data_IF_152788672191
#
_entry.id   IF_152788672191
#
_cell.length_a   1.000
_cell.length_b   1.000
_cell.length_c   1.000
_cell.angle_alpha   90.00
_cell.angle_beta   90.00
_cell.angle_gamma   90.00
#
_symmetry.space_group_name_H-M   'P 1'
#
loop_
_entity.id
_entity.type
_entity.pdbx_description
1 polymer ?
#
# COMPACT_ATOMS: atom_id res chain seq x y z
N UNK A 1 50.17 38.59 -30.33
CA UNK A 1 49.53 37.60 -28.79
C UNK A 1 48.42 37.13 -29.66
N UNK A 2 48.12 35.50 -29.04
CA UNK A 2 47.46 34.49 -28.86
C UNK A 2 46.13 34.61 -29.60
N UNK A 3 44.95 33.93 -30.18
CA UNK A 3 45.40 32.92 -31.18
C UNK A 3 43.70 32.10 -31.64
N UNK A 4 43.33 32.19 -32.26
CA UNK A 4 42.17 31.43 -32.83
C UNK A 4 42.81 29.79 -32.76
N UNK A 5 41.91 28.98 -32.61
CA UNK A 5 40.94 27.63 -33.68
C UNK A 5 40.62 26.39 -32.46
N UNK A 6 39.45 25.81 -32.53
CA UNK A 6 38.49 24.91 -33.16
C UNK A 6 39.31 23.54 -32.78
N UNK A 7 38.05 22.71 -32.68
CA UNK A 7 37.39 21.37 -32.69
C UNK A 7 36.92 20.58 -31.49
N UNK A 8 35.60 20.21 -31.61
CA UNK A 8 35.34 18.63 -31.20
C UNK A 8 35.95 17.18 -31.75
N UNK A 9 35.76 15.92 -31.85
CA UNK A 9 35.01 15.40 -30.89
C UNK A 9 35.62 14.22 -30.67
N UNK A 10 35.06 12.89 -29.88
CA UNK A 10 34.79 11.82 -30.02
C UNK A 10 35.68 10.69 -29.11
N UNK A 11 34.43 10.15 -28.06
CA UNK A 11 35.10 8.98 -27.39
C UNK A 11 36.48 8.36 -27.42
N UNK A 12 36.06 7.39 -26.42
CA UNK A 12 36.78 5.91 -26.36
C UNK A 12 36.09 5.56 -25.10
N UNK A 13 35.23 4.25 -24.78
CA UNK A 13 34.90 3.48 -23.75
C UNK A 13 36.23 3.09 -23.08
N UNK A 14 35.98 1.59 -22.23
CA UNK A 14 37.02 0.98 -21.55
C UNK A 14 38.08 1.03 -19.70
N UNK A 15 37.61 0.77 -18.57
CA UNK A 15 36.64 -0.36 -18.01
C UNK A 15 37.62 -1.00 -17.36
N UNK A 16 37.51 -0.65 -16.26
CA UNK A 16 38.04 -0.90 -14.70
C UNK A 16 37.20 -1.21 -13.72
N UNK A 17 36.48 -2.59 -13.62
CA UNK A 17 37.83 -3.73 -13.33
C UNK A 17 37.46 -4.61 -11.84
N UNK A 18 36.34 -4.92 -11.45
CA UNK A 18 36.09 -5.64 -9.78
C UNK A 18 35.99 -7.30 -10.15
N UNK A 19 37.01 -7.97 -10.39
CA UNK A 19 36.98 -9.65 -9.68
C UNK A 19 35.63 -10.28 -9.90
N UNK A 20 35.73 -11.13 -10.47
CA UNK A 20 35.72 -12.69 -10.31
C UNK A 20 35.85 -13.77 -9.67
N UNK A 21 35.69 -13.87 -8.34
CA UNK A 21 37.10 -14.75 -7.84
C UNK A 21 36.78 -16.27 -8.33
N UNK A 22 37.19 -17.26 -8.63
CA UNK A 22 36.95 -18.51 -8.85
C UNK A 22 36.71 -19.40 -7.67
N UNK A 23 36.00 -20.00 -7.43
CA UNK A 23 35.68 -21.39 -6.98
C UNK A 23 36.20 -22.28 -7.57
N UNK A 24 36.89 -23.08 -7.12
CA UNK A 24 37.44 -24.50 -7.33
C UNK A 24 36.88 -25.83 -7.56
N UNK A 25 36.47 -26.50 -8.31
CA UNK A 25 35.73 -28.03 -7.93
C UNK A 25 36.33 -28.67 -7.31
N UNK A 26 35.68 -29.71 -6.72
CA UNK A 26 36.02 -30.95 -6.67
C UNK A 26 34.93 -31.50 -5.57
N UNK A 27 33.63 -31.99 -5.95
CA UNK A 27 33.69 -32.90 -4.50
C UNK A 27 32.27 -34.04 -5.72
N UNK A 28 32.63 -35.19 -5.73
CA UNK A 28 31.67 -36.03 -6.31
C UNK A 28 29.85 -35.82 -5.86
N UNK A 29 29.46 -36.09 -7.29
CA UNK A 29 27.57 -35.68 -7.23
C UNK A 29 26.94 -36.57 -6.64
N UNK A 30 25.66 -36.58 -6.27
CA UNK A 30 24.56 -37.38 -6.15
C UNK A 30 23.91 -37.79 -6.89
N UNK A 31 23.08 -39.06 -6.84
CA UNK A 31 22.33 -39.43 -8.60
C UNK A 31 21.45 -38.42 -8.58
N UNK A 32 20.88 -38.09 -9.88
CA UNK A 32 20.13 -37.58 -11.12
C UNK A 32 18.57 -37.77 -9.98
N UNK A 33 18.46 -36.38 -9.32
CA UNK A 33 17.21 -36.42 -9.15
C UNK A 33 16.47 -36.07 -10.29
N UNK A 34 15.16 -36.72 -10.72
CA UNK A 34 14.91 -35.88 -12.35
C UNK A 34 14.32 -34.56 -12.20
N UNK A 35 14.53 -34.43 -13.63
CA UNK A 35 13.99 -33.19 -13.81
C UNK A 35 12.50 -32.67 -13.45
N UNK A 36 13.31 -31.56 -12.77
CA UNK A 36 11.59 -31.03 -12.53
C UNK A 36 10.89 -30.00 -13.57
N UNK A 37 9.99 -30.45 -13.93
CA UNK A 37 9.34 -29.85 -15.18
C UNK A 37 8.66 -28.03 -14.91
N UNK A 38 9.45 -27.26 -15.45
CA UNK A 38 9.41 -25.82 -14.90
C UNK A 38 8.08 -25.56 -14.75
N UNK A 39 7.51 -24.68 -13.78
CA UNK A 39 6.24 -24.66 -13.56
C UNK A 39 5.14 -24.22 -14.65
N UNK A 40 3.98 -24.55 -14.31
CA UNK A 40 3.16 -23.84 -15.59
C UNK A 40 2.43 -22.41 -15.13
N UNK A 41 2.53 -21.39 -15.88
CA UNK A 41 2.17 -19.49 -15.09
C UNK A 41 1.37 -19.76 -14.56
N UNK A 42 1.70 -19.30 -13.55
CA UNK A 42 0.15 -19.01 -12.53
C UNK A 42 -0.56 -17.77 -13.34
N UNK A 43 -2.00 -17.67 -14.39
CA UNK A 43 -2.70 -16.58 -14.52
C UNK A 43 -3.13 -16.23 -13.67
N UNK A 44 -2.52 -14.89 -13.47
CA UNK A 44 -2.94 -13.47 -12.59
C UNK A 44 -4.17 -12.94 -13.00
N UNK A 45 -5.52 -13.64 -12.78
CA UNK A 45 -6.41 -12.63 -13.78
C UNK A 45 -6.15 -11.34 -13.71
N UNK A 46 -5.25 -10.47 -14.06
CA UNK A 46 -5.55 -9.29 -13.39
C UNK A 46 -6.68 -8.47 -14.04
N UNK A 47 -7.50 -7.60 -12.70
CA UNK A 47 -8.44 -7.28 -12.49
C UNK A 47 -8.57 -5.95 -13.09
N UNK A 48 -8.93 -5.57 -14.41
CA UNK A 48 -8.98 -4.45 -14.70
C UNK A 48 -10.46 -3.52 -14.01
N UNK A 49 -9.75 -2.69 -13.74
CA UNK A 49 -10.32 -1.19 -13.31
C UNK A 49 -11.37 -0.60 -14.42
N UNK A 50 -12.62 -0.79 -14.29
CA UNK A 50 -13.03 0.30 -15.18
C UNK A 50 -12.86 1.15 -15.67
N UNK A 51 -12.75 1.54 -17.01
CA UNK A 51 -12.03 2.97 -17.42
C UNK A 51 -12.65 3.81 -16.97
N UNK A 52 -12.48 5.16 -16.23
CA UNK A 52 -12.82 6.46 -15.57
C UNK A 52 -13.50 5.87 -14.41
N UNK A 53 -13.33 5.01 -13.87
CA UNK A 53 -13.36 4.86 -11.91
C UNK A 53 -12.79 6.03 -11.54
N UNK A 54 -13.41 6.81 -10.90
CA UNK A 54 -12.90 7.71 -9.94
C UNK A 54 -12.26 7.30 -8.93
N UNK A 55 -10.71 7.21 -8.73
CA UNK A 55 -9.97 7.35 -7.45
C UNK A 55 -8.82 8.39 -7.52
N UNK A 56 -9.40 8.60 -5.96
CA UNK A 56 -9.02 9.45 -4.93
C UNK A 56 -7.75 8.87 -4.12
N UNK A 57 -6.04 9.18 -4.54
CA UNK A 57 -5.24 8.50 -4.24
C UNK A 57 -4.40 9.17 -3.13
N UNK A 58 -4.69 9.24 -1.94
CA UNK A 58 -3.76 10.11 -0.98
C UNK A 58 -2.46 9.73 -0.02
N UNK A 59 -1.39 9.89 -0.62
CA UNK A 59 0.33 9.59 -0.41
C UNK A 59 0.33 10.14 1.49
N UNK A 60 0.25 9.00 2.51
CA UNK A 60 1.06 9.40 3.65
C UNK A 60 2.12 8.92 3.59
N UNK A 61 3.31 10.36 3.61
CA UNK A 61 5.04 9.65 3.41
C UNK A 61 5.03 10.10 4.53
N UNK A 62 6.16 9.47 5.13
CA UNK A 62 7.33 9.57 6.50
C UNK A 62 7.85 10.57 5.86
N UNK A 63 8.20 11.88 6.32
CA UNK A 63 9.73 12.44 6.04
C UNK A 63 10.80 12.67 7.01
N UNK A 64 10.91 11.51 7.74
CA UNK A 64 11.71 11.37 9.15
C UNK A 64 13.25 11.26 8.29
N UNK A 65 14.63 11.54 9.27
CA UNK A 65 15.72 11.12 8.53
C UNK A 65 16.09 10.08 8.29
N UNK A 66 15.38 9.21 8.32
CA UNK A 66 15.94 7.50 7.51
C UNK A 66 14.76 7.58 6.25
N UNK A 67 13.93 8.01 5.90
CA UNK A 67 13.12 7.82 5.03
C UNK A 67 13.53 8.10 3.19
N UNK A 68 14.82 8.27 3.45
CA UNK A 68 15.71 8.75 2.06
C UNK A 68 15.73 7.70 0.99
N UNK A 69 15.76 6.65 1.18
CA UNK A 69 15.90 5.51 -0.16
C UNK A 69 14.71 4.76 0.07
N UNK A 70 13.83 4.71 0.57
CA UNK A 70 12.22 4.51 0.84
C UNK A 70 11.19 5.23 -0.13
N UNK A 71 12.00 7.08 -0.14
CA UNK A 71 11.26 7.99 -1.15
C UNK A 71 11.94 7.78 -2.28
N UNK A 72 12.85 7.61 -2.46
CA UNK A 72 13.69 7.12 -3.76
C UNK A 72 12.83 5.89 -4.71
N UNK A 73 13.05 5.01 -3.57
CA UNK A 73 11.64 3.36 -4.21
C UNK A 73 10.51 4.00 -5.00
N UNK A 74 9.95 4.63 -3.70
CA UNK A 74 8.68 5.19 -3.76
C UNK A 74 8.47 5.70 -5.43
N UNK A 75 9.25 6.72 -5.41
CA UNK A 75 9.28 7.57 -6.45
C UNK A 75 9.65 6.88 -7.86
N UNK A 76 10.75 5.71 -8.33
CA UNK A 76 10.79 4.82 -8.72
C UNK A 76 9.44 4.09 -9.76
N UNK A 77 8.56 3.56 -8.35
CA UNK A 77 7.76 2.42 -8.70
C UNK A 77 6.67 3.65 -9.06
N UNK A 78 6.63 4.89 -8.49
CA UNK A 78 5.19 5.85 -9.02
C UNK A 78 5.61 5.86 -10.73
N UNK A 79 6.89 6.29 -11.40
CA UNK A 79 7.51 6.79 -12.22
C UNK A 79 7.16 5.66 -13.24
N UNK A 80 6.70 4.27 -12.63
CA UNK A 80 6.45 2.86 -13.26
C UNK A 80 5.16 2.53 -13.09
N UNK A 81 3.77 3.76 -12.87
CA UNK A 81 2.73 3.34 -12.31
C UNK A 81 2.07 2.59 -13.62
N UNK A 82 1.26 1.36 -13.57
CA UNK A 82 0.36 0.44 -14.24
C UNK A 82 -0.17 1.22 -15.26
N UNK A 83 -0.68 1.11 -16.55
CA UNK A 83 -1.24 1.95 -17.22
C UNK A 83 -2.73 1.69 -17.03
N UNK A 84 -3.41 0.89 -15.78
CA UNK A 84 -4.32 0.27 -15.23
C UNK A 84 -4.98 1.26 -14.64
N UNK A 85 -4.09 1.90 -13.41
CA UNK A 85 -4.30 3.04 -12.67
C UNK A 85 -4.81 4.13 -12.92
N UNK A 86 -4.33 4.64 -14.31
CA UNK A 86 -4.30 6.13 -15.29
C UNK A 86 -5.62 5.70 -16.23
N UNK A 87 -6.62 4.59 -16.36
CA UNK A 87 -7.25 4.20 -17.24
C UNK A 87 -8.84 4.72 -16.35
N UNK A 88 -8.15 4.80 -14.76
CA UNK A 88 -9.12 5.54 -13.50
C UNK A 88 -9.17 7.29 -13.97
N UNK A 89 -10.30 7.79 -13.67
CA UNK A 89 -10.02 9.06 -13.50
C UNK A 89 -9.41 9.46 -11.87
N UNK A 90 -7.87 9.29 -11.94
CA UNK A 90 -7.38 9.21 -10.93
C UNK A 90 -7.44 10.69 -10.42
N UNK A 91 -7.53 11.11 -9.17
CA UNK A 91 -6.82 12.17 -8.50
C UNK A 91 -5.87 11.99 -7.26
N UNK A 92 -4.37 12.86 -7.48
CA UNK A 92 -4.08 12.00 -6.10
C UNK A 92 -3.27 13.73 -5.35
N UNK A 93 -3.23 13.21 -4.20
CA UNK A 93 -2.43 14.33 -3.15
C UNK A 93 -1.78 13.52 -2.09
N UNK A 94 -1.14 14.61 -1.70
CA UNK A 94 0.77 13.89 -0.76
C UNK A 94 0.34 14.68 0.52
N UNK A 95 0.43 14.23 1.43
CA UNK A 95 0.98 14.75 3.19
C UNK A 95 2.03 13.85 3.91
N UNK A 96 3.01 14.78 4.67
CA UNK A 96 3.62 14.04 5.29
C UNK A 96 2.82 14.04 6.73
N UNK A 97 3.83 13.16 7.29
CA UNK A 97 3.62 12.44 8.78
C UNK A 97 3.97 13.64 9.56
N UNK A 98 4.63 14.27 9.66
CA UNK A 98 4.86 15.52 10.29
C UNK A 98 3.89 16.56 11.10
N UNK A 99 3.04 16.22 12.02
CA UNK A 99 2.20 17.29 12.74
C UNK A 99 2.91 18.25 13.27
N UNK A 100 4.58 18.90 14.04
CA UNK A 100 4.69 19.54 14.34
C UNK A 100 4.81 21.02 13.45
N UNK A 101 5.41 20.95 11.67
CA UNK A 101 5.32 21.62 10.98
C UNK A 101 3.61 22.05 10.74
N UNK A 102 3.59 23.33 11.13
CA UNK A 102 2.26 23.75 10.84
C UNK A 102 2.34 24.20 8.58
N UNK A 103 3.61 24.10 8.26
CA UNK A 103 3.19 24.03 6.69
C UNK A 103 2.86 22.47 6.23
N UNK A 104 3.02 21.75 6.85
CA UNK A 104 2.60 20.13 7.21
C UNK A 104 1.42 19.53 7.42
N UNK A 105 1.30 19.57 8.75
CA UNK A 105 0.62 19.26 9.45
C UNK A 105 -0.79 18.63 8.51
N UNK A 106 -1.03 17.19 7.69
CA UNK A 106 -2.03 16.86 7.17
C UNK A 106 -2.17 17.56 6.30
N UNK A 107 -1.67 18.96 5.63
CA UNK A 107 -1.62 19.57 4.11
C UNK A 107 -1.31 19.04 3.21
N UNK A 108 -2.16 19.22 1.51
CA UNK A 108 -1.72 19.08 0.90
C UNK A 108 -0.63 19.18 0.37
N UNK A 109 0.15 18.59 -0.50
CA UNK A 109 1.61 19.40 -0.60
C UNK A 109 1.48 19.62 -1.66
N UNK A 110 2.36 20.25 -2.42
CA UNK A 110 2.55 20.65 -4.24
C UNK A 110 4.40 21.74 -4.23
N UNK A 111 4.94 21.03 -3.41
CA UNK A 111 6.36 21.32 -3.11
C UNK A 111 7.16 20.03 -2.75
N UNK A 112 8.54 19.53 -3.11
CA UNK A 112 9.26 18.47 -3.07
C UNK A 112 10.99 19.09 -2.90
N UNK A 113 11.51 18.10 -2.28
CA UNK A 113 12.76 18.20 -1.73
C UNK A 113 13.52 18.00 -3.07
N UNK A 114 14.17 19.22 -3.36
CA UNK A 114 15.05 19.57 -4.55
C UNK A 114 16.45 19.22 -4.48
N UNK A 115 17.41 18.74 -2.74
CA UNK A 115 18.39 19.06 -2.39
C UNK A 115 18.47 17.91 -1.40
N UNK A 116 19.63 17.35 -1.53
CA UNK A 116 20.09 15.74 -0.59
C UNK A 116 20.17 16.51 0.60
N UNK A 117 19.31 15.86 1.83
CA UNK A 117 19.34 16.30 2.67
C UNK A 117 21.06 15.26 3.52
N UNK A 118 21.30 15.96 4.71
CA UNK A 118 22.37 15.65 4.92
C UNK A 118 22.97 14.29 5.39
N UNK A 119 21.74 13.17 5.76
CA UNK A 119 21.62 12.22 5.98
C UNK A 119 20.97 11.06 4.54
N UNK A 120 20.57 11.95 3.58
CA UNK A 120 20.37 11.25 2.20
C UNK A 120 21.26 11.63 1.38
N UNK A 121 22.36 10.76 1.25
CA UNK A 121 23.30 10.58 0.32
C UNK A 121 22.49 10.36 -1.18
N UNK A 122 22.13 10.11 -1.30
CA UNK A 122 21.40 10.05 -2.78
C UNK A 122 20.93 11.67 -2.74
N UNK A 123 21.15 12.06 -4.28
CA UNK A 123 19.95 12.96 -4.26
C UNK A 123 19.01 12.21 -4.78
N UNK A 124 17.86 13.42 -4.19
CA UNK A 124 16.47 12.83 -4.82
C UNK A 124 16.15 13.08 -5.88
N UNK A 125 15.38 12.01 -6.58
CA UNK A 125 15.38 11.97 -8.05
C UNK A 125 13.95 12.82 -8.46
N UNK A 126 14.93 14.06 -8.78
CA UNK A 126 13.93 15.43 -9.26
C UNK A 126 14.13 15.60 -10.47
N UNK A 127 14.65 14.83 -11.43
CA UNK A 127 14.94 14.67 -12.95
C UNK A 127 13.41 15.03 -13.57
N UNK A 128 12.91 16.43 -13.97
CA UNK A 128 11.83 16.50 -14.45
C UNK A 128 10.66 17.00 -14.12
N UNK A 129 11.01 16.76 -12.63
CA UNK A 129 9.48 18.21 -12.34
C UNK A 129 9.92 19.41 -12.40
N UNK A 130 8.68 19.49 -12.05
CA UNK A 130 8.15 21.28 -12.58
C UNK A 130 8.40 21.96 -11.57
N UNK A 131 8.64 23.37 -11.47
CA UNK A 131 9.07 24.23 -10.74
C UNK A 131 8.02 24.12 -9.55
N UNK A 132 6.72 24.56 -10.31
CA UNK A 132 5.45 24.09 -8.94
C UNK A 132 4.27 23.11 -9.41
N UNK A 133 3.97 22.40 -8.90
CA UNK A 133 2.94 21.39 -8.53
C UNK A 133 1.78 21.50 -8.14
N UNK A 134 0.84 21.08 -8.59
CA UNK A 134 -0.40 21.39 -8.34
C UNK A 134 -1.02 20.25 -6.32
N UNK A 135 -1.28 21.06 -5.05
CA UNK A 135 -1.34 20.56 -4.13
C UNK A 135 -2.29 18.71 -4.68
N UNK A 136 -3.20 19.21 -5.22
CA UNK A 136 -4.43 17.75 -6.17
C UNK A 136 -3.81 17.87 -7.56
N UNK A 137 -3.18 16.22 -7.84
CA UNK A 137 -3.07 16.55 -9.40
C UNK A 137 -4.04 15.58 -9.57
N UNK A 138 -4.33 16.02 -11.04
CA UNK A 138 -5.61 15.37 -11.53
C UNK A 138 -4.94 14.99 -13.15
N UNK A 139 -5.79 14.44 -14.26
CA UNK A 139 -5.19 14.35 -15.86
C UNK A 139 -5.24 15.44 -15.96
N UNK A 140 -5.56 16.58 -15.71
CA UNK A 140 -5.84 18.34 -16.52
C UNK A 140 -4.01 18.53 -16.17
N UNK A 141 -3.12 17.93 -15.13
CA UNK A 141 -1.86 18.40 -15.14
C UNK A 141 -1.24 17.68 -16.13
N UNK A 142 -1.64 17.18 -16.97
CA UNK A 142 -0.69 16.49 -17.74
C UNK A 142 -1.41 17.12 -19.62
N UNK A 143 -1.77 18.11 -19.28
CA UNK A 143 -2.66 18.90 -20.81
C UNK A 143 -1.63 18.77 -21.85
N UNK A 144 -0.46 19.12 -21.40
CA UNK A 144 0.55 19.44 -22.71
C UNK A 144 0.66 17.72 -23.22
N UNK A 145 0.15 16.51 -23.41
CA UNK A 145 0.26 15.17 -23.96
C UNK A 145 -1.03 15.30 -24.52
N UNK A 146 -2.43 16.21 -24.71
CA UNK A 146 -3.30 16.06 -25.66
C UNK A 146 -4.00 14.62 -24.91
N UNK A 147 -3.97 13.99 -26.16
CA UNK A 147 -5.09 12.30 -26.16
C UNK A 147 -4.08 11.57 -25.84
N UNK A 148 -2.59 11.47 -25.98
CA UNK A 148 -1.90 11.00 -26.15
C UNK A 148 -1.42 10.42 -24.67
N UNK A 149 -1.46 8.96 -24.73
CA UNK A 149 -2.24 7.98 -22.98
C UNK A 149 -0.71 8.11 -22.85
N UNK A 150 -0.07 7.30 -23.31
CA UNK A 150 1.45 6.92 -23.00
C UNK A 150 2.21 8.00 -22.12
N UNK A 151 2.10 9.78 -23.28
CA UNK A 151 3.07 10.85 -22.20
C UNK A 151 2.20 11.56 -20.82
N UNK A 152 1.09 11.28 -20.83
CA UNK A 152 -0.20 11.49 -19.82
C UNK A 152 -0.05 10.54 -18.37
N UNK A 153 0.43 9.32 -18.87
CA UNK A 153 1.60 8.29 -17.83
C UNK A 153 2.65 8.63 -17.51
N UNK A 154 3.21 8.68 -18.06
CA UNK A 154 4.37 9.38 -17.98
C UNK A 154 4.80 10.51 -17.34
N UNK A 155 3.99 11.64 -17.57
CA UNK A 155 3.82 12.65 -16.90
C UNK A 155 2.59 13.01 -15.34
N UNK A 156 2.08 11.98 -15.52
CA UNK A 156 1.54 11.71 -14.17
C UNK A 156 2.37 11.05 -13.21
N UNK A 157 2.99 10.12 -13.36
CA UNK A 157 3.83 9.08 -12.53
C UNK A 157 5.05 10.15 -12.45
N UNK A 158 5.77 10.64 -13.17
CA UNK A 158 6.80 12.11 -13.05
C UNK A 158 6.32 12.77 -11.98
N UNK A 159 4.81 13.26 -12.19
CA UNK A 159 4.74 14.19 -11.31
C UNK A 159 4.40 13.47 -9.38
N UNK A 160 3.59 12.50 -9.75
CA UNK A 160 3.37 12.10 -8.45
C UNK A 160 4.73 11.57 -7.91
N UNK A 161 5.63 11.13 -8.38
CA UNK A 161 7.10 10.72 -7.85
C UNK A 161 7.64 12.09 -7.51
N UNK A 162 7.43 13.12 -7.97
CA UNK A 162 8.27 14.54 -7.72
C UNK A 162 7.45 14.82 -6.36
N UNK A 163 6.43 14.14 -6.04
CA UNK A 163 5.27 14.84 -4.69
C UNK A 163 5.73 14.00 -3.86
N UNK A 164 6.16 12.84 -4.19
CA UNK A 164 6.75 11.28 -3.12
C UNK A 164 7.68 12.05 -2.23
N UNK A 165 8.77 12.80 -3.29
CA UNK A 165 10.12 13.23 -2.31
C UNK A 165 9.84 14.38 -1.65
N UNK A 166 9.24 14.42 -0.28
CA UNK A 166 9.11 15.20 0.95
C UNK A 166 10.33 15.82 1.46
N UNK A 167 11.05 15.18 1.35
CA UNK A 167 12.67 15.11 2.09
C UNK A 167 12.41 14.15 3.45
N UNK A 168 13.90 14.41 3.95
CA UNK A 168 14.21 14.01 5.20
C UNK A 168 14.35 14.82 6.25
N UNK A 169 13.21 16.27 6.81
CA UNK A 169 13.99 16.88 7.40
C UNK A 169 12.36 16.73 8.77
N UNK A 170 11.62 15.86 8.57
CA UNK A 170 10.38 15.86 9.20
C UNK A 170 10.74 15.25 10.60
N UNK A 171 9.81 15.87 11.67
CA UNK A 171 9.52 15.01 13.17
C UNK A 171 9.21 13.34 13.12
N UNK A 172 10.78 13.19 13.82
CA UNK A 172 10.71 11.36 14.10
C UNK A 172 9.74 10.96 15.72
N UNK A 173 9.00 11.85 15.48
CA UNK A 173 7.11 11.15 15.99
C UNK A 173 6.51 11.37 15.07
N UNK A 174 6.48 10.40 14.41
CA UNK A 174 5.72 10.10 12.83
C UNK A 174 4.31 10.08 13.62
N UNK A 175 3.31 11.50 12.98
CA UNK A 175 1.43 10.58 13.04
C UNK A 175 0.58 11.13 11.89
N UNK A 176 1.26 10.19 11.23
CA UNK A 176 0.68 9.90 9.53
C UNK A 176 -1.28 9.70 9.81
N UNK A 177 -1.61 8.65 11.22
CA UNK A 177 -2.98 8.42 11.30
C UNK A 177 -3.76 10.22 11.63
N UNK A 178 -3.32 10.93 12.50
CA UNK A 178 -3.32 12.14 12.83
C UNK A 178 -3.31 12.84 11.57
N UNK A 179 -2.76 13.20 10.93
CA UNK A 179 -2.41 13.91 9.44
C UNK A 179 -3.39 14.09 8.51
N UNK A 180 -3.56 11.87 8.60
CA UNK A 180 -4.32 11.61 7.18
C UNK A 180 -6.15 12.40 7.89
N UNK A 181 -6.74 11.86 9.12
CA UNK A 181 -7.36 12.90 9.70
C UNK A 181 -7.64 14.09 9.44
N UNK A 182 -6.95 15.05 9.81
CA UNK A 182 -6.55 16.31 9.21
C UNK A 182 -6.78 16.84 8.28
N UNK A 183 -6.01 15.61 7.05
CA UNK A 183 -5.96 16.12 5.82
C UNK A 183 -7.49 16.08 4.72
N UNK A 184 -8.37 15.32 5.37
CA UNK A 184 -9.52 14.57 5.02
C UNK A 184 -10.97 15.06 6.16
N UNK A 185 -10.51 15.88 7.03
CA UNK A 185 -11.52 16.74 7.82
C UNK A 185 -11.75 17.59 6.93
N UNK A 186 -13.51 18.24 7.06
CA UNK A 186 -14.48 19.27 6.66
C UNK A 186 -13.57 20.38 7.43
N UNK A 187 -13.50 20.73 8.49
CA UNK A 187 -12.15 21.63 9.10
C UNK A 187 -10.83 21.68 9.14
N UNK A 188 -10.52 20.74 8.34
CA UNK A 188 -9.01 20.71 8.37
C UNK A 188 -8.21 21.47 7.25
N UNK A 189 -7.07 21.50 7.12
CA UNK A 189 -6.26 22.65 6.41
C UNK A 189 -6.45 22.48 4.64
N UNK A 190 -7.36 21.42 3.88
CA UNK A 190 -7.55 21.23 3.03
C UNK A 190 -9.09 21.02 2.09
N UNK A 191 -9.67 21.37 3.70
CA UNK A 191 -11.32 21.80 3.61
C UNK A 191 -12.15 22.45 2.05
N UNK A 192 -10.50 23.23 1.65
CA UNK A 192 -11.03 24.25 0.64
C UNK A 192 -11.50 23.16 -0.72
N UNK A 193 -10.65 21.76 -0.92
CA UNK A 193 -10.19 21.03 -1.93
C UNK A 193 -11.80 20.05 -2.05
N UNK A 194 -12.77 20.01 -0.97
CA UNK A 194 -13.93 19.58 -1.11
C UNK A 194 -15.16 19.96 -0.19
N UNK A 195 -14.84 21.05 -0.04
CA UNK A 195 -15.84 21.97 0.92
C UNK A 195 -17.34 22.03 -0.01
N UNK A 196 -17.78 21.85 -0.92
CA UNK A 196 -19.15 21.88 -1.58
C UNK A 196 -19.76 20.60 -1.51
N UNK A 197 -18.86 19.35 -0.53
CA UNK A 197 -19.69 18.27 -0.17
C UNK A 197 -19.49 18.51 1.63
N UNK A 198 -18.88 19.44 2.33
CA UNK A 198 -18.75 19.64 3.70
C UNK A 198 -20.17 20.28 4.12
N UNK A 199 -21.01 19.91 5.10
CA UNK A 199 -22.45 19.92 5.64
C UNK A 199 -22.38 19.92 7.65
N UNK A 200 -22.50 21.00 8.09
CA UNK A 200 -22.00 20.86 9.41
C UNK A 200 -21.09 20.30 10.41
N UNK A 201 -19.79 20.72 9.15
CA UNK A 201 -18.38 20.51 9.45
C UNK A 201 -18.21 18.70 9.41
N UNK A 202 -19.11 18.15 8.30
CA UNK A 202 -18.82 17.23 8.27
C UNK A 202 -18.93 16.37 6.71
N UNK A 203 -18.11 15.75 6.22
CA UNK A 203 -18.27 14.99 4.84
C UNK A 203 -19.44 14.60 4.68
N UNK A 204 -20.63 14.83 3.58
CA UNK A 204 -21.74 14.07 2.80
C UNK A 204 -20.87 13.24 1.73
N UNK A 205 -21.15 11.77 2.09
CA UNK A 205 -20.77 11.06 1.42
C UNK A 205 -21.80 10.72 0.46
N UNK A 206 -22.92 11.59 0.59
CA UNK A 206 -24.25 11.19 -0.99
C UNK A 206 -24.07 12.67 -1.44
N UNK A 207 -23.07 13.78 -1.15
CA UNK A 207 -22.90 14.88 -2.30
C UNK A 207 -22.83 14.63 -3.60
N UNK A 208 -23.62 15.43 -4.71
CA UNK A 208 -24.12 15.24 -5.75
C UNK A 208 -22.83 16.32 -6.49
N UNK A 209 -22.32 17.12 -5.98
CA UNK A 209 -20.72 17.73 -6.13
C UNK A 209 -20.12 17.15 -6.74
N UNK A 210 -19.06 17.16 -7.15
CA UNK A 210 -17.58 16.35 -7.77
C UNK A 210 -16.28 17.91 -7.29
N UNK A 211 -16.01 17.12 -5.79
CA UNK A 211 -15.26 17.97 -5.43
C UNK A 211 -13.62 17.62 -6.26
N UNK A 212 -12.79 18.86 -5.50
CA UNK A 212 -11.96 18.33 -6.57
C UNK A 212 -10.39 17.74 -5.86
N UNK A 213 -10.82 17.20 -4.53
CA UNK A 213 -10.30 15.81 -3.80
C UNK A 213 -11.70 15.30 -3.40
N UNK A 214 -11.37 13.92 -2.41
CA UNK A 214 -12.37 13.09 -1.89
C UNK A 214 -13.61 13.41 -2.33
N UNK A 215 -14.46 12.58 -3.72
CA UNK A 215 -15.13 12.55 -4.62
C UNK A 215 -16.21 11.30 -3.94
N UNK A 216 -17.49 11.80 -3.24
CA UNK A 216 -18.45 10.86 -3.00
C UNK A 216 -18.49 9.21 -3.60
N UNK A 217 -18.24 9.85 -4.95
CA UNK A 217 -18.42 8.26 -5.81
C UNK A 217 -17.22 7.55 -5.86
N UNK A 218 -16.48 7.58 -5.29
CA UNK A 218 -14.86 7.69 -5.80
C UNK A 218 -14.44 6.26 -4.74
N UNK A 219 -13.08 5.52 -5.26
CA UNK A 219 -12.66 4.79 -4.68
C UNK A 219 -11.31 6.01 -3.81
N UNK A 220 -11.35 5.68 -2.47
CA UNK A 220 -9.85 6.43 -1.93
C UNK A 220 -9.09 5.63 -1.72
N UNK A 221 -7.94 5.81 -2.01
CA UNK A 221 -6.97 4.92 -1.59
C UNK A 221 -6.11 5.43 -0.85
N UNK A 222 -5.74 5.19 -0.11
CA UNK A 222 -4.63 5.92 1.31
C UNK A 222 -3.23 4.69 1.22
N UNK A 223 -2.53 5.55 0.69
CA UNK A 223 -1.16 4.62 0.40
C UNK A 223 -0.38 5.22 1.81
N UNK A 224 0.46 4.44 2.42
CA UNK A 224 0.93 4.88 3.83
C UNK A 224 2.46 4.33 3.51
N UNK A 225 3.42 5.23 3.69
CA UNK A 225 5.13 4.74 3.33
C UNK A 225 5.24 5.54 4.98
N UNK A 226 6.20 4.44 5.48
CA UNK A 226 6.53 4.88 6.70
C UNK A 226 7.55 3.80 7.40
N UNK A 227 8.98 4.43 7.79
CA UNK A 227 9.48 3.04 8.64
C UNK A 227 9.71 3.26 9.94
N UNK A 228 8.70 3.75 10.37
CA UNK A 228 8.00 4.19 11.82
C UNK A 228 6.45 3.73 12.08
N UNK A 229 6.66 3.77 13.94
CA UNK A 229 5.14 3.14 13.68
C UNK A 229 4.40 4.72 13.65
N UNK A 230 2.42 4.89 13.82
CA UNK A 230 2.01 6.01 14.24
C UNK A 230 1.90 6.55 15.65
N UNK A 231 2.45 7.50 15.99
CA UNK A 231 2.50 8.09 17.16
C UNK A 231 1.62 9.13 17.39
N UNK A 232 0.36 8.98 16.69
CA UNK A 232 -0.93 10.17 16.67
C UNK A 232 -1.43 9.97 18.02
N UNK A 233 -1.25 11.02 18.86
CA UNK A 233 -1.55 11.45 20.06
C UNK A 233 -2.58 12.27 20.30
N UNK A 234 -3.57 12.22 21.55
CA UNK A 234 -4.54 13.02 21.62
C UNK A 234 -4.04 14.68 22.27
N UNK A 235 -4.10 15.43 21.23
CA UNK A 235 -3.66 16.96 21.54
C UNK A 235 -4.58 17.58 22.94
N UNK A 236 -5.19 16.79 23.50
CA UNK A 236 -5.27 17.59 24.88
C UNK A 236 -4.56 17.01 26.07
N UNK A 237 -3.93 15.64 25.85
CA UNK A 237 -3.37 15.09 26.34
C UNK A 237 -1.98 14.35 25.72
N UNK A 238 -1.46 15.22 25.76
CA UNK A 238 -0.20 14.63 24.56
C UNK A 238 0.87 13.62 25.36
N UNK A 239 1.49 13.26 24.64
CA UNK A 239 2.50 12.06 25.03
C UNK A 239 3.88 12.64 25.16
N UNK A 240 4.59 11.81 26.01
CA UNK A 240 5.78 12.80 26.18
C UNK A 240 7.20 12.88 24.76
N UNK A 241 7.16 13.35 24.17
CA UNK A 241 8.23 13.61 23.06
C UNK A 241 9.69 13.66 23.44
N UNK A 242 10.25 12.89 24.23
CA UNK A 242 11.58 13.24 24.67
C UNK A 242 12.27 12.28 24.08
N UNK A 243 11.72 11.05 23.53
CA UNK A 243 11.98 10.18 22.66
C UNK A 243 11.13 9.69 21.57
N UNK A 244 11.66 9.44 20.72
CA UNK A 244 11.00 8.92 19.54
C UNK A 244 10.44 7.36 20.09
N UNK A 245 10.82 7.16 20.65
CA UNK A 245 10.02 5.32 21.34
C UNK A 245 9.08 5.52 22.20
N UNK A 246 8.97 6.94 22.85
CA UNK A 246 7.73 7.45 23.46
C UNK A 246 6.38 6.60 22.89
N UNK A 247 5.47 6.83 22.18
CA UNK A 247 4.70 6.39 21.33
C UNK A 247 4.42 4.61 21.43
N UNK A 248 5.69 3.98 21.45
CA UNK A 248 5.86 2.83 21.28
C UNK A 248 5.34 1.91 22.91
N UNK A 249 6.01 2.88 23.67
CA UNK A 249 5.77 2.88 25.27
C UNK A 249 4.13 2.70 25.71
N UNK A 250 3.56 3.96 25.38
CA UNK A 250 2.70 4.93 25.95
C UNK A 250 1.49 4.38 24.78
N UNK A 251 1.27 3.38 23.97
CA UNK A 251 0.14 3.10 23.23
C UNK A 251 -1.25 3.06 23.41
N UNK A 252 -1.57 3.25 24.83
CA UNK A 252 -2.84 3.02 25.74
C UNK A 252 -3.41 4.40 25.50
N UNK A 253 -2.46 5.70 25.01
CA UNK A 253 -2.58 7.63 25.40
C UNK A 253 -2.94 7.93 23.83
N UNK A 254 -2.63 6.99 22.83
CA UNK A 254 -2.43 7.58 21.59
C UNK A 254 -3.59 7.13 21.20
N UNK A 255 -4.76 7.61 20.35
CA UNK A 255 -5.76 8.34 19.47
C UNK A 255 -6.32 6.69 19.36
N UNK A 256 -6.90 5.78 19.61
CA UNK A 256 -7.16 4.58 19.09
C UNK A 256 -7.13 4.21 17.31
N UNK A 257 -6.63 3.20 17.06
CA UNK A 257 -6.66 3.46 15.20
C UNK A 257 -8.55 3.05 15.11
N UNK A 258 -9.55 2.70 15.60
CA UNK A 258 -10.80 2.63 15.41
C UNK A 258 -11.45 4.17 15.14
N UNK A 259 -10.98 4.69 16.08
CA UNK A 259 -11.44 6.60 15.77
C UNK A 259 -10.98 7.14 14.27
N UNK A 260 -9.99 6.58 13.83
CA UNK A 260 -9.58 6.45 12.24
C UNK A 260 -9.86 5.98 11.28
N UNK A 261 -10.45 4.59 11.53
CA UNK A 261 -11.39 3.97 10.64
C UNK A 261 -12.65 4.67 11.23
N UNK A 262 -12.93 4.97 12.03
CA UNK A 262 -14.74 5.62 11.70
C UNK A 262 -14.44 6.87 11.14
N UNK A 263 -13.10 7.47 11.18
CA UNK A 263 -13.64 8.87 10.68
C UNK A 263 -13.60 8.70 8.94
N UNK A 264 -12.60 7.74 8.83
CA UNK A 264 -12.74 7.09 6.97
C UNK A 264 -13.49 6.81 6.29
N UNK A 265 -14.43 5.68 7.63
CA UNK A 265 -15.82 5.05 6.97
C UNK A 265 -17.10 6.01 6.91
N UNK A 266 -16.73 7.66 8.01
CA UNK A 266 -17.78 8.05 7.49
C UNK A 266 -17.67 8.79 6.16
N UNK A 267 -16.31 8.72 5.58
CA UNK A 267 -16.23 9.64 3.92
C UNK A 267 -16.77 9.25 3.23
N UNK A 268 -17.55 7.94 2.96
CA UNK A 268 -17.77 7.25 1.63
C UNK A 268 -19.33 6.35 2.20
N UNK A 269 -19.83 6.33 1.09
CA UNK A 269 -21.56 6.11 1.33
C UNK A 269 -21.09 4.18 1.49
N UNK A 270 -20.21 3.53 0.97
CA UNK A 270 -19.98 1.99 1.18
C UNK A 270 -18.48 1.87 1.52
N UNK A 271 -18.02 2.33 2.90
CA UNK A 271 -16.60 2.32 3.07
C UNK A 271 -16.04 1.02 2.97
N UNK A 272 -16.56 -0.46 3.11
CA UNK A 272 -15.90 -1.89 2.75
C UNK A 272 -15.69 -2.11 1.22
N UNK A 273 -16.51 -1.11 0.56
CA UNK A 273 -16.39 -1.08 -1.09
C UNK A 273 -15.44 0.04 -1.52
N UNK A 274 -15.62 1.14 -0.48
CA UNK A 274 -14.90 2.62 -1.61
C UNK A 274 -13.14 2.69 -0.67
N UNK A 275 -12.99 2.06 0.37
CA UNK A 275 -11.71 2.82 0.97
C UNK A 275 -10.87 1.20 0.86
N UNK A 276 -9.67 1.44 0.30
CA UNK A 276 -8.51 1.25 0.38
C UNK A 276 -7.36 1.64 0.92
N UNK A 277 -6.42 0.80 2.16
CA UNK A 277 -5.60 1.64 3.21
C UNK A 277 -4.36 0.35 2.98
N UNK A 278 -3.63 0.38 2.27
CA UNK A 278 -2.13 0.23 1.61
C UNK A 278 -0.90 0.72 2.62
N UNK A 279 -1.16 -0.15 3.47
CA UNK A 279 0.70 0.38 4.36
C UNK A 279 1.96 -0.51 3.56
N UNK A 280 2.52 0.37 3.86
CA UNK A 280 4.03 -0.15 2.97
C UNK A 280 5.37 0.53 4.18
N UNK A 281 5.24 -0.74 5.26
CA UNK A 281 5.81 -0.14 6.13
C UNK A 281 6.45 -1.01 7.03
N UNK A 282 7.31 -1.50 8.34
CA UNK A 282 7.74 -2.46 8.94
C UNK A 282 7.09 -3.33 9.55
N UNK A 283 7.48 -4.68 8.99
CA UNK A 283 6.42 -5.79 9.37
C UNK A 283 6.57 -5.86 10.71
N UNK A 284 5.13 -6.56 11.01
CA UNK A 284 4.95 -6.83 12.61
C UNK A 284 5.82 -7.94 12.88
N UNK A 285 6.64 -7.93 14.16
CA UNK A 285 7.55 -8.62 14.86
C UNK A 285 6.66 -9.62 15.64
N UNK A 286 6.99 -10.92 15.64
CA UNK A 286 6.20 -11.94 16.94
C UNK A 286 6.80 -12.57 18.23
N UNK A 287 6.58 -12.89 19.01
CA UNK A 287 7.43 -13.77 19.80
C UNK A 287 7.29 -15.31 19.48
N UNK A 288 7.77 -16.25 20.02
CA UNK A 288 7.71 -17.94 19.67
C UNK A 288 6.17 -18.03 20.17
N UNK A 289 5.86 -17.70 20.66
CA UNK A 289 3.80 -17.88 20.98
C UNK A 289 2.95 -17.04 19.57
N UNK A 290 3.71 -16.53 18.71
CA UNK A 290 3.11 -15.85 18.04
C UNK A 290 2.11 -14.66 18.10
N UNK A 291 2.91 -13.95 19.08
CA UNK A 291 2.07 -13.11 19.82
C UNK A 291 3.04 -11.74 19.17
N UNK A 292 1.93 -10.38 19.00
CA UNK A 292 2.99 -9.31 18.83
C UNK A 292 4.04 -9.07 19.25
N UNK A 293 5.03 -8.37 18.94
CA UNK A 293 6.46 -7.93 20.11
C UNK A 293 5.63 -6.74 20.46
N UNK A 294 5.45 -6.52 21.88
CA UNK A 294 5.36 -5.26 22.68
C UNK A 294 6.52 -4.44 23.14
N UNK A 295 7.10 -3.06 23.10
CA UNK A 295 7.74 -2.40 23.88
C UNK A 295 7.62 -2.17 24.97
N UNK A 296 8.18 -2.27 26.02
CA UNK A 296 7.86 -1.50 27.03
C UNK A 296 9.00 -0.16 27.89
N UNK A 297 8.98 0.90 28.59
CA UNK A 297 10.07 1.78 29.10
C UNK A 297 10.84 0.80 29.95
N UNK A 298 12.03 0.83 29.93
CA UNK A 298 13.32 0.48 31.12
C UNK A 298 12.60 0.59 32.35
N UNK A 299 12.02 -0.63 33.19
CA UNK A 299 12.12 -0.60 34.45
C UNK A 299 13.60 -0.29 35.06
N UNK A 300 13.50 0.45 35.98
CA UNK A 300 15.09 0.71 36.68
C UNK A 300 16.08 -0.34 37.31
N UNK A 301 15.59 -2.03 36.87
CA UNK A 301 16.06 -3.31 37.37
C UNK A 301 15.96 -4.25 35.96
N UNK A 302 15.72 -3.37 34.19
CA UNK A 302 15.43 -4.53 33.35
C UNK A 302 16.73 -5.03 33.27
N UNK A 303 17.08 -6.37 33.23
CA UNK A 303 17.94 -7.33 33.26
C UNK A 303 18.69 -6.84 32.30
N UNK A 304 20.35 -6.28 32.20
CA UNK A 304 21.19 -5.77 31.29
C UNK A 304 21.07 -6.88 30.29
N UNK A 305 21.16 -8.04 30.10
CA UNK A 305 21.49 -9.07 29.06
C UNK A 305 20.43 -8.73 28.17
N UNK A 306 19.10 -8.24 28.69
CA UNK A 306 17.82 -7.98 27.55
C UNK A 306 17.92 -6.64 27.14
N UNK A 307 18.77 -5.39 27.99
CA UNK A 307 19.07 -4.02 27.45
C UNK A 307 20.16 -4.32 25.88
N UNK A 308 19.97 -4.45 24.72
CA UNK A 308 20.77 -4.30 23.71
C UNK A 308 21.19 -2.59 23.90
N UNK A 309 22.55 -2.49 23.66
CA UNK A 309 23.14 -1.69 24.09
C UNK A 309 23.45 -0.43 22.55
N UNK A 310 23.13 -1.37 21.33
CA UNK A 310 23.51 -0.41 20.45
C UNK A 310 22.53 -0.30 19.62
N UNK A 311 21.64 -0.58 19.72
CA UNK A 311 19.26 -0.49 18.97
C UNK A 311 20.27 -0.96 17.79
N UNK A 312 20.90 -2.18 17.55
CA UNK A 312 20.65 -2.63 16.12
C UNK A 312 20.12 -3.99 15.99
N UNK A 313 19.32 -4.54 14.82
CA UNK A 313 18.32 -5.34 15.07
C UNK A 313 19.39 -6.89 15.41
N UNK A 314 19.56 -7.73 16.18
CA UNK A 314 20.37 -8.54 16.34
C UNK A 314 19.16 -9.89 15.98
N UNK A 315 19.17 -10.77 14.96
CA UNK A 315 18.34 -11.69 15.28
C UNK A 315 18.45 -12.95 15.95
N UNK A 316 19.57 -12.83 16.48
CA UNK A 316 20.16 -13.70 17.54
C UNK A 316 19.52 -13.26 18.79
N UNK A 317 19.28 -11.72 19.08
CA UNK A 317 18.01 -11.56 20.20
C UNK A 317 16.93 -11.60 19.92
N UNK A 318 16.05 -12.50 19.14
CA UNK A 318 14.65 -12.40 18.86
C UNK A 318 14.22 -12.79 20.64
N UNK A 319 12.61 -12.40 20.20
CA UNK A 319 12.47 -12.08 22.13
C UNK A 319 12.32 -13.23 22.57
N UNK A 320 13.08 -14.21 22.84
CA UNK A 320 12.75 -15.19 23.60
C UNK A 320 12.04 -14.88 24.84
N UNK A 321 11.39 -15.49 25.15
CA UNK A 321 10.29 -15.20 26.23
C UNK A 321 11.33 -15.42 27.92
N UNK A 322 12.16 -14.90 27.39
CA UNK A 322 13.40 -14.61 29.05
C UNK A 322 13.27 -13.07 28.97
N UNK A 323 13.16 -12.37 28.16
CA UNK A 323 13.29 -11.17 27.67
C UNK A 323 12.22 -10.51 27.99
N UNK A 324 11.30 -11.28 27.02
CA UNK A 324 9.56 -10.17 26.93
C UNK A 324 8.35 -11.16 27.58
N UNK A 325 8.13 -10.69 28.38
CA UNK A 325 7.13 -10.69 29.06
C UNK A 325 5.51 -10.64 28.62
N UNK A 326 4.20 -11.14 29.06
CA UNK A 326 3.22 -11.13 28.31
C UNK A 326 3.03 -9.84 28.55
N UNK A 327 3.37 -9.16 28.95
CA UNK A 327 3.24 -7.33 29.02
C UNK A 327 3.86 -6.57 28.28
N UNK A 328 5.08 -7.45 27.84
CA UNK A 328 6.06 -6.17 27.11
C UNK A 328 7.24 -6.82 26.96
N UNK A 329 8.28 -6.42 25.97
CA UNK A 329 9.39 -6.48 26.21
C UNK A 329 10.26 -4.91 26.85
N UNK A 330 10.73 -4.89 28.10
CA UNK A 330 11.26 -4.20 28.33
C UNK A 330 12.84 -3.56 27.57
N UNK A 331 12.59 -2.26 27.08
CA UNK A 331 14.34 -2.10 26.41
C UNK A 331 14.05 -0.96 25.23
N UNK A 332 14.90 -0.65 24.15
CA UNK A 332 14.87 0.13 23.22
C UNK A 332 13.65 -0.98 22.31
N UNK A 333 12.81 0.07 21.53
CA UNK A 333 11.96 -0.55 20.55
C UNK A 333 13.36 -1.27 19.41
N UNK A 334 13.21 -2.06 18.71
CA UNK A 334 14.08 -2.71 18.30
C UNK A 334 12.99 -2.39 16.16
N UNK A 335 13.95 -2.51 15.52
CA UNK A 335 13.57 -2.48 14.03
C UNK A 335 13.11 -4.04 13.87
N UNK A 336 12.14 -4.27 13.18
CA UNK A 336 11.83 -5.65 12.49
C UNK A 336 12.16 -6.08 11.21
N UNK A 337 13.20 -5.03 10.65
CA UNK A 337 13.57 -5.54 9.08
C UNK A 337 14.68 -4.55 8.99
N UNK A 338 15.85 -4.85 8.87
CA UNK A 338 17.10 -4.01 7.82
C UNK A 338 17.24 -4.52 6.46
N UNK A 339 17.55 -3.77 6.09
CA UNK A 339 17.59 -3.84 4.65
C UNK A 339 18.48 -3.07 3.79
N UNK A 340 19.22 -3.49 2.48
CA UNK A 340 19.95 -2.17 2.35
C UNK A 340 19.54 -1.22 1.08
N UNK A 341 18.13 -0.46 1.91
CA UNK A 341 17.79 0.63 2.14
C UNK A 341 17.14 1.61 3.48
N UNK A 342 17.64 0.63 4.90
CA UNK A 342 17.66 1.04 5.92
C UNK A 342 16.89 0.04 6.78
N UNK A 343 16.52 0.74 8.16
CA UNK A 343 16.13 -0.67 8.75
C UNK A 343 14.72 0.19 9.00
N UNK A 344 13.55 0.02 9.70
CA UNK A 344 12.42 0.13 9.57
C UNK A 344 11.63 -0.74 10.85
N UNK A 345 11.00 0.11 11.65
CA UNK A 345 9.78 -0.27 13.00
C UNK A 345 8.71 -0.90 12.46
N UNK A 346 8.03 -1.53 12.92
CA UNK A 346 7.33 -1.81 12.90
C UNK A 346 5.82 -1.17 12.91
N UNK A 347 5.43 -0.60 11.86
CA UNK A 347 4.09 -0.07 11.54
C UNK A 347 2.44 -0.87 11.86
N UNK A 348 2.71 -1.04 13.20
CA UNK A 348 1.68 -1.93 13.86
C UNK A 348 0.28 -1.10 13.96
N UNK A 349 0.55 0.19 13.78
CA UNK A 349 -1.03 1.20 13.70
C UNK A 349 -1.73 1.27 12.07
N UNK A 350 -0.77 1.34 11.35
CA UNK A 350 -0.82 0.90 9.87
C UNK A 350 -1.51 -0.15 9.28
N UNK A 351 -0.98 -0.84 9.88
CA UNK A 351 -1.76 -2.61 9.64
C UNK A 351 -2.44 -2.82 10.40
N UNK A 352 -2.78 -2.36 11.38
CA UNK A 352 -4.30 -2.38 12.37
C UNK A 352 -5.56 -1.66 11.58
N UNK A 353 -5.10 -0.63 10.84
CA UNK A 353 -5.79 0.14 10.34
C UNK A 353 -6.49 -0.80 8.77
N UNK A 354 -5.43 -1.04 8.55
CA UNK A 354 -5.94 -1.80 6.91
C UNK A 354 -6.31 -3.25 7.17
N UNK A 355 -6.35 -3.68 8.25
CA UNK A 355 -7.07 -4.82 8.86
C UNK A 355 -8.44 -4.83 9.23
N UNK A 356 -8.47 -3.22 9.86
CA UNK A 356 -9.73 -2.75 9.96
C UNK A 356 -11.04 -2.59 8.83
N UNK A 357 -10.57 -2.07 7.76
CA UNK A 357 -11.30 -2.31 6.49
C UNK A 357 -11.36 -3.26 5.36
N UNK A 358 -10.86 -4.42 6.31
CA UNK A 358 -10.88 -6.08 6.10
C UNK A 358 -9.70 -6.58 5.09
N UNK A 359 -8.89 -5.69 4.60
CA UNK A 359 -7.72 -6.11 4.37
C UNK A 359 -6.76 -6.84 4.62
N UNK A 360 -6.80 -7.92 3.90
CA UNK A 360 -5.48 -8.94 4.49
C UNK A 360 -4.48 -8.63 4.19
N UNK A 361 -3.47 -8.05 5.14
CA UNK A 361 -2.08 -7.51 4.82
C UNK A 361 -1.27 -8.72 5.31
N UNK A 362 -0.38 -9.35 4.12
CA UNK A 362 0.28 -9.91 4.53
C UNK A 362 1.56 -9.49 4.55
N UNK A 363 3.06 -9.59 6.18
CA UNK A 363 4.11 -9.35 5.91
C UNK A 363 4.83 -9.04 4.72
N UNK A 364 4.35 -10.28 3.64
CA UNK A 364 5.39 -10.00 2.24
C UNK A 364 4.77 -8.69 1.31
N UNK A 365 3.51 -7.89 1.51
CA UNK A 365 2.80 -7.43 0.92
C UNK A 365 2.78 -5.71 1.43
N UNK A 366 3.08 -5.91 2.70
CA UNK A 366 3.31 -4.30 3.38
C UNK A 366 4.85 -3.88 3.52
N UNK A 367 5.74 -5.30 3.97
CA UNK A 367 6.74 -4.98 4.31
C UNK A 367 7.96 -3.68 3.31
N UNK A 368 8.21 -2.71 4.10
CA UNK A 368 8.87 -1.97 3.27
C UNK A 368 10.23 -2.16 2.76
N UNK A 369 11.05 -3.02 3.38
CA UNK A 369 12.55 -3.71 3.52
C UNK A 369 12.50 -4.26 2.35
N UNK A 370 11.87 -4.62 1.75
CA UNK A 370 11.84 -5.29 0.44
C UNK A 370 12.25 -4.21 -0.74
N UNK A 371 13.76 -3.94 -1.89
CA UNK A 371 13.22 -3.41 -3.12
C UNK A 371 12.54 -3.71 -4.05
N UNK A 372 12.02 -5.12 -4.04
CA UNK A 372 11.57 -5.79 -5.52
C UNK A 372 9.77 -5.59 -5.09
N UNK A 373 9.10 -5.18 -6.02
CA UNK A 373 7.60 -5.18 -6.36
C UNK A 373 6.75 -4.14 -5.45
N UNK A 374 7.74 -2.57 -5.23
CA UNK A 374 6.84 -1.77 -4.94
C UNK A 374 5.80 -1.40 -5.83
N UNK A 375 5.68 -1.17 -7.18
CA UNK A 375 4.77 -1.05 -8.27
C UNK A 375 3.79 -2.26 -7.87
N UNK A 376 4.30 -3.40 -7.71
CA UNK A 376 3.20 -4.80 -7.95
C UNK A 376 2.08 -4.09 -6.53
N UNK A 377 2.88 -4.40 -5.61
CA UNK A 377 1.83 -3.93 -4.09
C UNK A 377 1.05 -2.01 -4.07
N UNK A 378 1.71 -1.36 -5.13
CA UNK A 378 0.38 -0.55 -5.22
C UNK A 378 -0.62 -0.78 -6.28
N UNK A 379 -0.39 -1.90 -7.17
CA UNK A 379 -1.86 -2.32 -7.84
C UNK A 379 -2.25 -3.14 -7.35
N UNK A 380 -1.85 -4.13 -6.31
CA UNK A 380 -2.26 -5.37 -6.03
C UNK A 380 -3.77 -4.93 -4.79
N UNK A 381 -3.71 -4.13 -3.95
CA UNK A 381 -4.82 -3.75 -3.65
C UNK A 381 -6.30 -3.18 -4.06
N UNK A 382 -5.39 -2.29 -5.05
CA UNK A 382 -6.67 -1.39 -6.10
C UNK A 382 -7.32 -2.81 -6.90
N UNK A 383 -6.44 -3.35 -7.05
CA UNK A 383 -7.09 -4.53 -8.05
C UNK A 383 -7.87 -5.68 -7.29
N UNK A 384 -7.55 -6.27 -6.41
CA UNK A 384 -8.86 -6.68 -5.01
C UNK A 384 -9.97 -6.59 -5.05
N UNK A 385 -10.26 -5.22 -4.18
CA UNK A 385 -11.49 -3.93 -4.61
C UNK A 385 -12.30 -4.38 -5.71
N UNK A 386 -11.72 -4.59 -6.79
CA UNK A 386 -12.86 -4.60 -7.92
C UNK A 386 -13.23 -5.74 -8.22
N UNK A 387 -12.45 -6.84 -7.70
CA UNK A 387 -13.03 -8.07 -7.60
C UNK A 387 -14.14 -8.52 -7.24
N UNK A 388 -14.25 -7.40 -5.86
CA UNK A 388 -15.68 -7.73 -5.81
C UNK A 388 -16.53 -7.15 -5.83
N UNK A 389 -16.04 -5.76 -6.51
CA UNK A 389 -17.37 -4.66 -7.32
C UNK A 389 -18.39 -6.03 -8.27
N UNK A 390 -19.24 -5.96 -7.65
CA UNK A 390 -20.54 -6.49 -8.57
C UNK A 390 -20.74 -5.87 -9.79
N UNK A 391 -20.06 -5.79 -10.89
CA UNK A 391 -20.66 -5.19 -12.40
C UNK A 391 -21.75 -4.50 -12.00
N UNK A 392 -21.77 -3.38 -12.17
CA UNK A 392 -23.25 -2.55 -12.14
C UNK A 392 -24.42 -2.84 -11.35
N UNK A 393 -24.09 -3.33 -10.22
CA UNK A 393 -25.72 -3.27 -9.22
C UNK A 393 -26.54 -4.53 -10.20
N UNK A 394 -26.12 -5.17 -10.94
CA UNK A 394 -27.11 -5.86 -10.86
C UNK A 394 -26.27 -7.14 -11.29
N UNK A 395 -26.40 -8.87 -11.03
CA UNK A 395 -25.45 -9.64 -10.76
C UNK A 395 -25.36 -9.59 -12.96
N UNK A 396 -23.89 -10.43 -12.77
CA UNK A 396 -23.02 -10.03 -13.60
C UNK A 396 -23.77 -11.39 -14.51
N UNK A 397 -24.20 -11.43 -15.57
CA UNK A 397 -25.19 -12.81 -16.29
C UNK A 397 -24.26 -13.38 -17.36
N UNK A 398 -23.62 -14.59 -16.71
CA UNK A 398 -22.67 -15.45 -17.54
C UNK A 398 -23.62 -16.43 -18.40
N UNK A 399 -23.58 -16.20 -19.53
CA UNK A 399 -23.61 -17.48 -20.83
C UNK A 399 -22.85 -18.66 -20.18
N UNK A 400 -23.79 -19.78 -20.08
CA UNK A 400 -22.78 -20.98 -19.98
C UNK A 400 -21.65 -21.24 -21.56
N UNK A 401 -20.74 -20.43 -21.20
CA UNK A 401 -19.40 -20.61 -22.51
C UNK A 401 -18.56 -21.17 -21.41
N UNK A 402 -18.36 -22.10 -21.84
CA UNK A 402 -16.78 -22.74 -21.99
C UNK A 402 -15.60 -21.89 -21.60
N UNK A 403 -15.06 -21.33 -20.29
CA UNK A 403 -14.07 -20.39 -20.18
C UNK A 403 -13.09 -20.85 -20.89
N UNK A 404 -12.62 -20.47 -21.84
CA UNK A 404 -11.03 -21.05 -22.62
C UNK A 404 -9.98 -19.27 -22.53
N UNK A 405 -9.48 -19.41 -22.24
CA UNK A 405 -8.82 -18.19 -21.69
C UNK A 405 -8.57 -16.62 -22.71
N UNK A 406 -9.23 -15.22 -22.35
CA UNK A 406 -8.50 -14.05 -23.20
C UNK A 406 -10.59 -13.46 -23.30
N UNK A 407 -11.69 -13.74 -22.79
CA UNK A 407 -12.67 -12.96 -23.33
C UNK A 407 -13.04 -12.00 -22.24
N UNK A 408 -12.41 -10.57 -22.54
CA UNK A 408 -13.19 -9.44 -21.01
C UNK A 408 -15.04 -10.01 -20.95
N UNK A 409 -15.60 -9.50 -20.15
CA UNK A 409 -17.08 -9.51 -19.32
C UNK A 409 -17.68 -8.48 -19.96
N UNK A 410 -18.71 -8.13 -20.49
CA UNK A 410 -20.04 -7.51 -21.32
C UNK A 410 -21.44 -7.32 -19.48
N UNK A 411 -21.54 -6.20 -19.86
CA UNK A 411 -23.14 -6.21 -18.86
C UNK A 411 -24.39 -6.48 -19.77
N UNK A 412 -25.05 -7.60 -18.74
CA UNK A 412 -26.13 -7.92 -19.02
C UNK A 412 -26.87 -6.87 -19.64
N UNK A 413 -28.27 -7.66 -20.40
CA UNK A 413 -29.14 -7.38 -20.91
C UNK A 413 -30.44 -7.33 -20.06
N UNK A 414 -31.82 -6.79 -20.16
CA UNK A 414 -32.49 -6.43 -19.44
C UNK A 414 -33.23 -7.83 -19.53
N UNK A 415 -33.63 -8.23 -20.14
CA UNK A 415 -33.84 -10.11 -20.29
C UNK A 415 -32.89 -11.64 -19.38
N UNK A 416 -31.39 -10.84 -19.72
CA UNK A 416 -30.96 -11.47 -18.88
C UNK A 416 -30.96 -11.65 -17.31
N UNK A 417 -31.53 -10.03 -16.82
CA UNK A 417 -31.26 -10.38 -15.61
C UNK A 417 -32.68 -10.13 -14.76
N UNK A 418 -33.70 -11.28 -15.36
CA UNK A 418 -35.04 -11.66 -15.10
C UNK A 418 -34.76 -13.40 -15.26
N UNK A 419 -34.08 -13.81 -15.29
CA UNK A 419 -33.69 -15.25 -14.78
C UNK A 419 -33.33 -15.62 -13.74
N UNK A 420 -34.75 -16.60 -13.21
CA UNK A 420 -34.15 -17.03 -11.79
C UNK A 420 -32.90 -17.74 -11.74
N UNK A 421 -32.17 -17.34 -10.13
CA UNK A 421 -30.72 -17.72 -10.37
C UNK A 421 -31.32 -19.38 -10.26
N UNK A 422 -29.99 -20.27 -11.00
CA UNK A 422 -29.80 -21.18 -11.00
C UNK A 422 -29.45 -21.58 -9.20
N UNK A 423 -29.94 -22.61 -8.75
CA UNK A 423 -29.76 -23.02 -7.54
C UNK A 423 -28.81 -24.12 -7.13
N UNK A 424 -28.25 -24.41 -7.84
CA UNK A 424 -26.55 -24.87 -7.60
C UNK A 424 -25.64 -24.73 -8.54
N UNK A 425 -24.74 -24.62 -7.60
CA UNK A 425 -23.14 -24.45 -8.81
C UNK A 425 -22.51 -26.05 -8.62
N UNK A 426 -21.40 -26.23 -9.68
CA UNK A 426 -20.65 -27.36 -9.52
C UNK A 426 -19.53 -26.63 -9.20
N UNK A 427 -18.64 -27.05 -8.43
CA UNK A 427 -17.29 -27.02 -8.15
C UNK A 427 -16.22 -28.24 -8.49
N UNK A 428 -15.13 -27.76 -9.22
CA UNK A 428 -14.10 -28.45 -9.28
C UNK A 428 -12.40 -27.76 -8.64
N UNK A 429 -11.49 -28.79 -8.17
CA UNK A 429 -10.42 -28.25 -7.81
C UNK A 429 -9.44 -29.17 -8.77
N UNK A 430 -8.42 -28.70 -9.35
CA UNK A 430 -7.64 -29.56 -10.13
C UNK A 430 -8.10 -30.41 -11.45
N UNK A 431 -9.52 -29.64 -11.67
CA UNK A 431 -10.18 -30.90 -12.86
C UNK A 431 -11.19 -32.11 -11.87
N UNK A 432 -10.77 -32.01 -10.38
CA UNK A 432 -11.86 -32.88 -10.01
C UNK A 432 -12.96 -32.46 -9.40
N UNK A 433 -14.05 -32.77 -9.89
CA UNK A 433 -15.50 -32.47 -9.07
C UNK A 433 -15.87 -32.82 -7.93
N UNK A 434 -16.07 -31.78 -6.81
CA UNK A 434 -16.27 -31.71 -5.38
C UNK A 434 -17.73 -32.10 -5.43
N UNK A 435 -17.54 -32.75 -4.49
CA UNK A 435 -18.81 -33.70 -3.97
C UNK A 435 -20.09 -32.52 -2.97
N UNK A 436 -21.42 -33.00 -2.99
CA UNK A 436 -22.11 -32.38 -1.68
C UNK A 436 -21.24 -32.75 -0.49
N UNK A 437 -20.89 -31.77 0.43
CA UNK A 437 -20.28 -31.86 1.63
C UNK A 437 -18.35 -31.06 1.59
N UNK A 438 -17.90 -31.08 -0.08
CA UNK A 438 -16.66 -30.89 -0.08
C UNK A 438 -16.38 -28.89 0.11
N UNK A 439 -17.29 -28.38 0.38
CA UNK A 439 -17.73 -27.15 -0.05
C UNK A 439 -19.42 -26.75 0.47
N UNK A 440 -19.40 -25.20 0.89
CA UNK A 440 -21.03 -24.70 1.27
C UNK A 440 -21.05 -23.68 0.34
N UNK A 441 -22.21 -23.32 0.10
CA UNK A 441 -22.35 -21.83 -0.59
C UNK A 441 -23.38 -21.52 0.03
N UNK A 442 -22.81 -20.06 0.46
CA UNK A 442 -23.83 -19.24 1.81
C UNK A 442 -23.94 -18.29 0.84
N UNK A 443 -25.20 -17.89 0.92
CA UNK A 443 -25.87 -16.57 0.42
C UNK A 443 -24.67 -15.28 0.68
N UNK A 444 -24.04 -14.17 -0.11
CA UNK A 444 -23.31 -13.33 0.54
C UNK A 444 -24.26 -12.43 1.30
N UNK A 445 -24.39 -11.50 2.11
CA UNK A 445 -24.94 -10.60 2.78
C UNK A 445 -25.34 -9.30 2.13
N UNK A 446 -24.13 -9.30 1.33
CA UNK A 446 -23.66 -8.19 0.89
C UNK A 446 -23.63 -7.93 -0.80
N UNK A 447 -23.79 -8.79 -1.32
CA UNK A 447 -24.59 -8.75 -2.90
C UNK A 447 -25.43 -9.37 -2.92
N UNK A 448 -26.46 -8.61 -3.06
CA UNK A 448 -27.70 -9.41 -3.98
C UNK A 448 -27.50 -10.12 -5.22
N UNK A 449 -27.67 -11.22 -4.57
CA UNK A 449 -27.69 -12.52 -5.99
C UNK A 449 -26.29 -12.92 -5.98
N UNK A 450 -24.72 -12.39 -5.26
CA UNK A 450 -23.92 -13.17 -4.95
C UNK A 450 -23.67 -14.41 -3.81
N UNK A 451 -23.15 -14.92 -3.76
CA UNK A 451 -22.87 -16.06 -3.02
C UNK A 451 -21.30 -16.05 -2.44
N UNK A 452 -20.68 -16.61 -1.13
CA UNK A 452 -19.61 -17.29 -0.82
C UNK A 452 -19.18 -18.50 -0.85
N UNK A 453 -18.37 -18.98 -1.52
CA UNK A 453 -17.50 -20.34 -1.62
C UNK A 453 -16.75 -20.92 -0.76
N UNK A 454 -17.47 -21.99 0.65
CA UNK A 454 -16.32 -21.87 1.73
C UNK A 454 -16.01 -23.76 1.14
N UNK A 455 -14.86 -23.69 1.47
CA UNK A 455 -14.15 -25.01 0.84
C UNK A 455 -13.71 -25.87 1.99
N UNK A 456 -14.55 -27.41 2.59
CA UNK A 456 -14.26 -27.82 3.22
C UNK A 456 -12.91 -28.16 3.97
N UNK A 457 -11.76 -28.21 3.00
CA UNK A 457 -10.58 -28.22 2.73
C UNK A 457 -10.01 -27.07 2.04
N UNK A 458 -8.69 -26.68 2.55
CA UNK A 458 -8.09 -25.32 1.99
C UNK A 458 -7.15 -26.17 0.95
N UNK A 459 -7.55 -25.90 -0.71
CA UNK A 459 -7.10 -26.48 -1.56
C UNK A 459 -5.30 -26.32 -1.61
N UNK A 460 -4.88 -26.64 -2.37
CA UNK A 460 -3.01 -26.52 -2.29
C UNK A 460 -3.02 -25.21 -3.22
N UNK A 461 -1.63 -24.71 -2.86
CA UNK A 461 -1.44 -23.02 -3.19
C UNK A 461 -1.50 -23.01 -4.97
N UNK A 462 -0.97 -24.26 -5.45
CA UNK A 462 -1.24 -24.39 -6.68
C UNK A 462 -2.39 -24.90 -7.66
N UNK A 463 -3.59 -25.02 -6.97
CA UNK A 463 -4.77 -25.42 -7.16
C UNK A 463 -5.53 -25.10 -7.66
N UNK A 464 -5.96 -25.51 -9.10
CA UNK A 464 -7.26 -24.31 -9.91
C UNK A 464 -8.39 -24.85 -9.39
N UNK A 465 -9.06 -23.67 -9.22
CA UNK A 465 -10.38 -23.59 -9.00
C UNK A 465 -11.51 -22.90 -10.04
N UNK A 466 -12.31 -24.06 -10.45
CA UNK A 466 -13.60 -23.78 -11.65
C UNK A 466 -14.55 -23.76 -10.86
N UNK A 467 -15.54 -22.85 -11.06
CA UNK A 467 -17.08 -22.44 -10.29
C UNK A 467 -17.70 -22.64 -11.88
N UNK A 468 -18.45 -23.92 -11.63
CA UNK A 468 -19.97 -23.80 -12.88
C UNK A 468 -21.10 -23.47 -12.44
N UNK A 469 -22.08 -22.39 -12.62
CA UNK A 469 -23.51 -22.52 -13.05
C UNK A 469 -24.52 -23.74 -13.25
N UNK A 470 -24.93 -24.39 -12.84
CA UNK A 470 -25.75 -25.45 -13.28
C UNK A 470 -27.22 -25.28 -13.28
N UNK A 471 -27.93 -24.65 -14.47
CA UNK A 471 -29.12 -24.32 -14.58
C UNK A 471 -30.09 -25.76 -14.13
N UNK A 472 -30.90 -25.52 -13.62
CA UNK A 472 -32.22 -25.94 -13.42
C UNK A 472 -32.93 -26.48 -15.03
N UNK A 473 -32.83 -27.86 -15.38
CA UNK A 473 -34.06 -28.01 -16.65
C UNK A 473 -35.34 -27.84 -16.13
#
# INVERSE_FOLDING_TARGET
MRSLSHLWPLAALLALGCNADPKTTDDAGPPDAGEVQEGTPFVTQRLQIPARTPVDLLLVIDDSGSMCEEQNNLTRALNALPAELLEADLRAAVITTDMRNPERMGRFQADYARQAAPNCPEAPVVDGCPETLSPVLSAADADGCGDDRACRLAEMGTRLGCMAQQGTGGDGFEAGLAALRAATACDGPNAEHFAPCCVDGRFDPTCPQKPAFLRPEGLLVVLIVSDEDDCSDDPADPISRATNSTCEWDHARLVPVDAYRDHLAALKARPAEQIVVVPVVGPQAFDDAGRPVRYRPPAGDADVACLDENGAYDPALDPDGACCTAEGCPGMVQTTCESGLGAAFAGHRYLALAEAFGQPVTEEDATICVEAGWADRLTAPVSALHGVLCLDRAPACRRAVNFVSGDAGRPCDAAEAEQPMARSVAVSVNGRALGPGEYEVTPEANCPGGFALHLTEAPAPEATLIVRYVPEN
#
